data_IF_859122949348
#
_entry.id   IF_859122949348
#
_cell.length_a   1.000
_cell.length_b   1.000
_cell.length_c   1.000
_cell.angle_alpha   90.00
_cell.angle_beta   90.00
_cell.angle_gamma   90.00
#
_symmetry.space_group_name_H-M   'P 1'
#
loop_
_entity.id
_entity.type
_entity.pdbx_description
1 polymer ?
#
# COMPACT_ATOMS: atom_id res chain seq x y z
N UNK A 1 -9.09 2.97 -13.21
CA UNK A 1 -8.67 2.76 -12.17
C UNK A 1 -7.41 2.15 -12.00
N UNK A 2 -6.24 2.69 -11.83
CA UNK A 2 -5.26 2.08 -11.29
C UNK A 2 -4.30 2.34 -9.99
N UNK A 3 -3.46 1.33 -9.52
CA UNK A 3 -2.79 1.24 -8.46
C UNK A 3 -1.53 1.54 -8.31
N UNK A 4 -1.00 2.46 -7.78
CA UNK A 4 0.90 3.16 -7.74
C UNK A 4 1.54 2.22 -6.91
N UNK A 5 2.16 1.51 -7.08
CA UNK A 5 3.25 0.57 -6.24
C UNK A 5 4.21 1.80 -5.56
N UNK A 6 5.40 1.52 -5.03
CA UNK A 6 5.91 2.41 -4.26
C UNK A 6 6.97 2.49 -5.56
N UNK A 7 7.77 2.12 -6.40
CA UNK A 7 8.34 2.51 -7.44
C UNK A 7 7.70 3.15 -8.08
N UNK A 8 6.86 3.06 -8.76
CA UNK A 8 5.99 4.29 -9.35
C UNK A 8 5.50 5.42 -9.37
N UNK A 9 5.85 5.77 -7.63
CA UNK A 9 5.91 6.90 -6.65
C UNK A 9 7.08 7.43 -6.56
N UNK A 10 8.56 6.63 -6.40
CA UNK A 10 9.53 7.19 -6.80
C UNK A 10 9.99 7.39 -7.38
N UNK A 11 9.92 7.19 -8.77
CA UNK A 11 10.25 7.75 -10.58
C UNK A 11 9.08 8.96 -10.45
N UNK A 12 7.70 8.80 -10.04
CA UNK A 12 7.19 10.06 -10.23
C UNK A 12 8.02 11.18 -9.27
N UNK A 13 8.19 11.20 -7.93
CA UNK A 13 8.94 11.84 -6.96
C UNK A 13 10.11 12.50 -7.55
N UNK A 14 11.03 11.50 -8.34
CA UNK A 14 12.19 11.64 -8.82
C UNK A 14 12.05 12.80 -10.52
N UNK A 15 11.60 13.34 -10.71
CA UNK A 15 10.78 13.69 -12.14
C UNK A 15 11.03 13.32 -13.09
N UNK A 16 11.02 11.87 -13.38
CA UNK A 16 11.15 11.05 -14.06
C UNK A 16 9.95 11.65 -15.53
N UNK A 17 10.68 11.78 -16.55
CA UNK A 17 9.45 12.89 -17.93
C UNK A 17 8.46 12.20 -17.86
N UNK A 18 8.85 10.34 -18.19
CA UNK A 18 7.02 9.62 -18.85
C UNK A 18 6.73 9.19 -17.88
N UNK A 19 7.04 9.18 -16.35
CA UNK A 19 6.11 8.60 -15.51
C UNK A 19 5.40 9.61 -14.84
N UNK A 20 5.60 11.54 -14.79
CA UNK A 20 5.19 12.33 -14.63
C UNK A 20 4.09 12.32 -15.59
N UNK A 21 4.11 12.38 -16.66
CA UNK A 21 2.97 12.23 -17.79
C UNK A 21 2.23 11.78 -17.59
N UNK A 22 2.63 10.59 -17.66
CA UNK A 22 1.58 9.47 -17.77
C UNK A 22 0.91 10.05 -15.93
N UNK A 23 1.15 9.70 -15.17
CA UNK A 23 0.54 10.32 -13.61
C UNK A 23 -0.42 10.74 -13.41
N UNK A 24 0.46 12.16 -14.14
CA UNK A 24 -0.32 13.29 -14.36
C UNK A 24 -2.01 13.37 -14.89
N UNK A 25 -1.59 12.84 -15.93
CA UNK A 25 -2.50 12.24 -17.34
C UNK A 25 -3.83 11.51 -16.32
N UNK A 26 -3.67 10.53 -15.65
CA UNK A 26 -4.64 9.35 -14.95
C UNK A 26 -4.98 10.27 -13.50
N UNK A 27 -4.36 10.99 -12.76
CA UNK A 27 -4.94 11.82 -12.06
C UNK A 27 -6.04 12.76 -12.53
N UNK A 28 -5.73 13.87 -13.66
CA UNK A 28 -6.86 14.67 -14.00
C UNK A 28 -7.84 13.53 -14.51
N UNK A 29 -7.96 12.52 -14.59
CA UNK A 29 -8.69 11.15 -14.75
C UNK A 29 -9.92 10.62 -13.29
N UNK A 30 -9.17 11.22 -12.44
CA UNK A 30 -9.51 10.72 -10.99
C UNK A 30 -9.27 9.05 -10.93
N UNK A 31 -8.16 8.19 -12.33
CA UNK A 31 -7.97 7.28 -12.09
C UNK A 31 -7.17 6.20 -11.45
N UNK A 32 -6.37 7.13 -10.30
CA UNK A 32 -5.17 6.56 -9.82
C UNK A 32 -5.75 6.05 -7.78
N UNK A 33 -5.31 5.26 -7.51
CA UNK A 33 -5.13 5.42 -6.06
C UNK A 33 -3.74 4.69 -5.47
N UNK A 34 -3.27 4.75 -4.11
CA UNK A 34 -2.18 3.54 -3.49
C UNK A 34 -2.81 3.34 -2.60
N UNK A 35 -1.94 2.23 -2.05
CA UNK A 35 -2.46 1.50 -0.68
C UNK A 35 -1.76 2.36 0.87
N UNK A 36 -2.21 2.21 1.81
CA UNK A 36 -1.61 2.62 3.27
C UNK A 36 -0.22 1.97 3.29
N UNK A 37 0.12 0.61 2.30
CA UNK A 37 1.12 0.14 2.34
C UNK A 37 2.60 0.50 1.83
N UNK A 38 2.04 0.98 0.43
CA UNK A 38 3.35 2.33 0.40
C UNK A 38 3.04 3.52 0.81
N UNK A 39 2.64 4.18 1.31
CA UNK A 39 2.96 5.23 2.01
C UNK A 39 3.35 5.08 3.34
N UNK A 40 3.05 3.61 3.98
CA UNK A 40 4.47 3.29 5.17
C UNK A 40 5.68 3.08 4.80
N UNK A 41 5.80 2.58 2.92
CA UNK A 41 7.30 2.16 2.66
C UNK A 41 7.83 3.13 2.55
N UNK A 42 7.41 4.34 1.87
CA UNK A 42 7.79 5.52 1.41
C UNK A 42 8.26 6.62 2.59
N UNK A 43 7.52 6.58 4.32
CA UNK A 43 8.02 6.96 5.15
C UNK A 43 8.78 6.49 5.98
N UNK A 44 8.56 5.52 5.72
CA UNK A 44 9.91 4.41 6.23
C UNK A 44 11.67 4.20 6.41
N UNK A 45 11.84 4.88 5.24
CA UNK A 45 12.94 5.01 4.53
C UNK A 45 13.94 5.86 5.46
N UNK A 46 14.78 4.53 6.10
CA UNK A 46 15.73 5.27 6.89
C UNK A 46 17.11 6.78 6.69
N UNK A 47 16.78 7.15 5.48
CA UNK A 47 18.01 8.35 4.99
C UNK A 47 17.24 8.97 5.00
N UNK A 48 15.66 9.41 4.85
CA UNK A 48 14.61 10.74 4.57
C UNK A 48 15.04 11.62 5.12
N UNK A 49 15.47 12.47 4.51
CA UNK A 49 15.60 14.18 5.11
C UNK A 49 14.03 14.86 5.35
N UNK A 50 14.21 15.38 6.26
CA UNK A 50 12.70 16.39 6.30
C UNK A 50 11.88 17.27 5.49
N UNK A 51 13.07 17.69 4.49
CA UNK A 51 12.40 17.85 3.03
C UNK A 51 11.61 16.81 1.77
N UNK A 52 12.12 15.82 2.37
CA UNK A 52 11.84 14.45 1.29
C UNK A 52 10.47 14.03 2.28
N UNK A 53 10.14 14.26 3.41
CA UNK A 53 9.07 13.59 4.05
C UNK A 53 8.19 14.46 3.80
N UNK A 54 8.09 16.22 3.28
CA UNK A 54 7.68 17.27 3.33
C UNK A 54 6.61 16.39 1.92
N UNK A 55 7.72 16.58 1.06
CA UNK A 55 7.46 16.25 -0.69
C UNK A 55 6.36 14.76 -0.86
N UNK A 56 6.82 13.89 0.02
CA UNK A 56 6.16 12.86 0.01
C UNK A 56 4.67 12.83 0.53
N UNK A 57 4.48 13.59 1.98
CA UNK A 57 3.41 14.26 2.49
C UNK A 57 2.68 14.64 1.45
N UNK A 58 3.09 15.66 0.47
CA UNK A 58 2.38 16.52 -0.59
C UNK A 58 1.59 15.56 -1.73
N UNK A 59 2.59 14.65 -1.97
CA UNK A 59 2.52 13.41 -2.88
C UNK A 59 1.27 12.48 -2.37
N UNK A 60 1.05 12.08 -1.18
CA UNK A 60 0.07 11.45 -1.13
C UNK A 60 -1.03 12.31 -0.54
N UNK A 61 -0.74 13.55 -0.13
CA UNK A 61 -2.20 14.46 0.10
C UNK A 61 -2.84 14.53 -1.31
N UNK A 62 -2.74 14.41 -2.52
CA UNK A 62 -2.95 14.65 -3.69
C UNK A 62 -3.34 13.42 -4.64
N UNK A 63 -2.91 11.92 -3.48
CA UNK A 63 -3.44 10.27 -4.35
C UNK A 63 -4.38 9.63 -2.93
N UNK A 64 -5.56 9.51 -3.41
CA UNK A 64 -6.50 8.59 -2.19
C UNK A 64 -5.32 7.50 -1.79
N UNK A 65 -5.63 7.63 -0.41
CA UNK A 65 -5.07 6.47 0.05
C UNK A 65 -5.78 5.30 0.54
N UNK A 66 -5.64 3.95 0.18
CA UNK A 66 -6.79 2.69 0.47
C UNK A 66 -6.34 2.52 1.97
N UNK A 67 -6.98 2.01 2.99
CA UNK A 67 -6.32 1.94 3.99
C UNK A 67 -6.42 0.45 4.27
N UNK A 68 -5.32 -0.15 4.62
CA UNK A 68 -5.35 -2.07 4.39
C UNK A 68 -4.88 -2.62 5.98
N UNK A 69 -5.49 -3.63 6.58
CA UNK A 69 -5.14 -4.22 7.61
C UNK A 69 -3.95 -4.74 6.91
N UNK A 70 -2.69 -4.08 7.29
CA UNK A 70 -1.78 -4.13 6.50
C UNK A 70 -1.05 -5.70 7.12
N UNK A 71 -1.21 -5.30 8.52
CA UNK A 71 -0.79 -6.62 9.97
C UNK A 71 -1.48 -7.77 9.16
N UNK A 72 -3.11 -7.93 9.86
CA UNK A 72 -4.06 -8.87 9.07
C UNK A 72 -3.40 -9.70 8.20
N UNK A 73 -3.22 -8.80 6.53
CA UNK A 73 -3.11 -9.21 5.47
C UNK A 73 -1.80 -9.87 5.34
N UNK A 74 -1.15 -9.38 5.58
CA UNK A 74 0.85 -9.94 6.39
C UNK A 74 0.13 -11.36 7.08
N UNK A 75 -0.27 -11.36 7.94
CA UNK A 75 -0.52 -12.54 8.71
C UNK A 75 -1.45 -13.59 7.82
N UNK A 76 -2.43 -13.25 7.36
CA UNK A 76 -3.25 -14.15 6.14
C UNK A 76 -1.82 -14.77 4.90
N UNK A 77 -1.74 -13.89 4.55
CA UNK A 77 -0.67 -14.33 3.42
C UNK A 77 0.61 -15.27 3.81
N UNK A 78 1.00 -15.24 5.03
CA UNK A 78 2.38 -16.22 5.57
C UNK A 78 1.53 -17.07 5.88
N UNK A 79 0.05 -17.47 6.52
CA UNK A 79 -0.60 -18.38 7.35
C UNK A 79 -0.77 -19.28 5.28
N UNK A 80 -1.61 -18.44 4.43
CA UNK A 80 -1.51 -19.32 2.92
C UNK A 80 -0.27 -19.91 2.65
N UNK A 81 0.84 -19.33 2.67
CA UNK A 81 2.07 -19.55 1.95
C UNK A 81 2.52 -20.77 2.61
N UNK A 82 2.22 -20.95 4.16
CA UNK A 82 2.98 -22.09 4.88
C UNK A 82 1.96 -23.30 4.76
N UNK A 83 0.89 -22.57 4.11
CA UNK A 83 -0.30 -23.81 4.29
C UNK A 83 -1.13 -24.01 5.81
N UNK A 84 -0.39 -23.48 6.71
CA UNK A 84 -0.71 -23.00 8.19
C UNK A 84 -2.55 -22.71 8.14
N UNK A 85 -3.05 -23.32 9.47
CA UNK A 85 -4.09 -22.72 10.13
C UNK A 85 -3.75 -21.26 10.87
N UNK A 86 -4.58 -20.16 10.58
CA UNK A 86 -4.53 -19.40 11.25
C UNK A 86 -5.38 -19.20 12.32
N UNK A 87 -4.61 -18.91 13.64
CA UNK A 87 -5.19 -19.14 15.35
C UNK A 87 -5.03 -18.21 15.83
N UNK A 88 -6.76 -17.25 15.84
CA UNK A 88 -6.62 -15.91 16.12
C UNK A 88 -8.57 -15.79 16.86
N UNK A 89 -8.17 -14.54 18.11
CA UNK A 89 -9.20 -14.57 18.14
C UNK A 89 -10.19 -13.39 17.58
N UNK A 90 -9.74 -12.90 16.17
CA UNK A 90 -10.20 -11.97 15.25
C UNK A 90 -10.72 -12.49 14.08
N UNK A 91 -11.11 -13.73 14.35
CA UNK A 91 -11.68 -14.39 13.10
C UNK A 91 -12.57 -13.68 12.30
N UNK A 92 -13.41 -12.49 12.06
CA UNK A 92 -14.37 -12.11 11.72
C UNK A 92 -13.34 -10.99 10.62
N UNK A 93 -11.97 -10.33 11.13
CA UNK A 93 -11.64 -9.69 9.87
C UNK A 93 -10.75 -10.64 9.24
N UNK A 94 -10.59 -11.90 9.43
CA UNK A 94 -10.21 -12.30 8.21
C UNK A 94 -11.12 -13.44 7.26
N UNK A 95 -12.57 -13.47 7.81
CA UNK A 95 -13.52 -14.28 6.78
C UNK A 95 -13.52 -13.84 5.53
N UNK A 96 -13.37 -12.77 5.24
CA UNK A 96 -13.33 -12.11 3.82
C UNK A 96 -12.26 -13.31 2.84
N UNK A 97 -10.84 -13.59 2.98
CA UNK A 97 -10.18 -14.87 2.79
C UNK A 97 -10.36 -15.94 2.57
N UNK A 98 -11.19 -16.57 1.64
CA UNK A 98 -12.11 -17.89 1.41
C UNK A 98 -10.99 -19.01 1.46
N UNK A 99 -9.51 -19.14 1.18
CA UNK A 99 -8.48 -20.05 1.04
C UNK A 99 -7.71 -20.08 2.05
N UNK A 100 -8.16 -19.38 3.50
CA UNK A 100 -7.61 -19.29 4.46
C UNK A 100 -8.16 -19.85 5.60
N UNK A 101 -7.35 -21.08 6.28
CA UNK A 101 -8.05 -21.79 7.22
C UNK A 101 -7.91 -21.57 8.73
N UNK A 102 -8.81 -21.00 9.48
CA UNK A 102 -8.78 -20.10 10.82
C UNK A 102 -9.74 -20.85 11.72
N UNK A 103 -8.71 -21.17 12.64
CA UNK A 103 -9.03 -21.96 14.13
C UNK A 103 -9.33 -20.36 15.22
N UNK A 104 -10.34 -20.22 15.79
CA UNK A 104 -10.91 -19.43 17.10
C UNK A 104 -9.97 -20.16 18.53
N UNK A 105 -9.51 -19.16 19.33
CA UNK A 105 -9.04 -18.87 20.37
C UNK A 105 -9.95 -17.89 21.19
#
# INVERSE_FOLDING_TARGET
>A
MYLLDTNALIYYLQNEHPVVLRIEELLQHNAVLTSSIVEAELLSWPKLTEKDQKIIIYALSTIPVIPVHLLDAIIAATALKTNATLLTRNSKDFQKIKELKIEKI
#
